data_IF_780038506771
#
_entry.id   IF_780038506771
#
_cell.length_a   1.000
_cell.length_b   1.000
_cell.length_c   1.000
_cell.angle_alpha   90.00
_cell.angle_beta   90.00
_cell.angle_gamma   90.00
#
_symmetry.space_group_name_H-M   'P 1'
#
loop_
_entity.id
_entity.type
_entity.pdbx_description
1 polymer ?
#
# COMPACT_ATOMS: atom_id res chain seq x y z
N UNK A 1 4.04 -14.25 16.27
CA UNK A 1 3.75 -13.13 15.62
C UNK A 1 4.20 -12.93 14.37
N UNK A 2 3.82 -13.43 13.36
CA UNK A 2 5.01 -12.96 12.06
C UNK A 2 4.84 -11.52 11.87
N UNK A 3 5.96 -10.79 11.66
CA UNK A 3 5.70 -9.32 11.36
C UNK A 3 5.63 -9.46 9.97
N UNK A 4 4.89 -8.65 9.42
CA UNK A 4 4.63 -8.03 7.89
C UNK A 4 5.41 -7.22 7.00
N UNK A 5 6.29 -7.61 5.98
CA UNK A 5 6.77 -6.41 6.07
C UNK A 5 6.01 -5.44 4.67
N UNK A 6 6.30 -4.17 5.16
CA UNK A 6 5.64 -3.16 4.46
C UNK A 6 7.05 -2.51 3.66
N UNK A 7 6.07 -2.38 1.78
CA UNK A 7 6.92 -1.69 1.27
C UNK A 7 6.33 -0.40 1.12
N UNK A 8 7.53 0.71 1.14
CA UNK A 8 6.59 2.23 1.06
C UNK A 8 7.23 3.09 -0.01
N UNK A 9 6.26 3.34 -1.08
CA UNK A 9 6.20 3.86 -2.59
C UNK A 9 5.75 5.38 -1.93
N UNK A 10 7.01 6.36 -1.98
CA UNK A 10 6.68 7.73 -1.88
C UNK A 10 7.84 8.82 -2.51
N UNK A 11 7.72 9.32 -3.31
CA UNK A 11 8.74 10.33 -3.83
C UNK A 11 8.93 11.63 -2.66
N UNK A 12 8.38 11.76 -1.24
CA UNK A 12 8.67 12.62 -0.56
C UNK A 12 9.33 12.06 0.89
N UNK A 13 10.76 12.08 0.96
CA UNK A 13 11.25 11.65 1.61
C UNK A 13 10.76 11.60 3.15
N UNK A 14 10.34 12.75 3.56
CA UNK A 14 10.45 13.00 4.95
C UNK A 14 8.52 12.07 5.34
N UNK A 15 8.39 12.03 4.55
CA UNK A 15 6.39 11.90 4.27
C UNK A 15 7.16 10.29 4.70
N UNK A 16 7.62 9.64 3.57
CA UNK A 16 8.22 7.98 4.05
C UNK A 16 8.86 7.93 5.48
N UNK A 17 10.13 8.38 5.57
CA UNK A 17 10.57 8.25 7.00
C UNK A 17 9.33 8.17 8.07
N UNK A 18 8.49 9.05 8.04
CA UNK A 18 7.51 9.29 9.35
C UNK A 18 6.63 8.28 9.23
N UNK A 19 6.04 7.78 8.09
CA UNK A 19 5.76 6.42 7.86
C UNK A 19 5.88 5.50 8.28
N UNK A 20 7.42 5.04 7.89
CA UNK A 20 8.02 3.87 7.94
C UNK A 20 8.19 3.80 9.83
N UNK A 21 8.70 5.26 10.16
CA UNK A 21 9.07 4.70 11.99
C UNK A 21 7.50 4.73 12.52
N UNK A 22 6.42 5.22 12.40
CA UNK A 22 5.08 4.40 12.54
C UNK A 22 4.77 3.64 12.97
N UNK A 23 5.21 2.72 11.60
CA UNK A 23 4.44 1.21 11.60
C UNK A 23 5.43 0.78 12.04
N UNK A 24 7.07 1.11 12.54
CA UNK A 24 7.92 0.18 13.30
C UNK A 24 7.50 0.03 14.42
N UNK A 25 7.21 1.45 14.90
CA UNK A 25 6.69 1.16 16.23
C UNK A 25 5.59 0.52 16.48
N UNK A 26 4.52 -0.02 15.79
CA UNK A 26 3.32 -0.91 15.85
C UNK A 26 4.23 -2.43 15.56
N UNK A 27 5.08 -2.64 15.16
CA UNK A 27 5.62 -3.94 14.87
C UNK A 27 5.71 -4.65 13.70
N UNK A 28 5.50 -3.48 12.45
CA UNK A 28 5.81 -3.79 11.12
C UNK A 28 7.41 -3.80 11.04
N UNK A 29 7.73 -4.72 9.51
CA UNK A 29 9.17 -4.37 9.34
C UNK A 29 8.78 -3.62 8.27
N UNK A 30 9.89 -2.70 7.91
CA UNK A 30 9.79 -1.83 6.58
C UNK A 30 10.62 -2.71 5.36
N UNK A 31 10.37 -2.70 4.38
CA UNK A 31 11.13 -3.55 3.57
C UNK A 31 11.32 -2.18 2.74
N UNK A 32 11.67 -1.07 2.82
CA UNK A 32 11.69 -0.49 2.53
C UNK A 32 11.63 1.21 1.73
N UNK A 33 12.23 2.17 1.33
CA UNK A 33 10.94 2.90 0.76
C UNK A 33 11.75 3.36 -0.95
N UNK A 34 10.72 3.32 -1.80
CA UNK A 34 10.95 3.27 -3.29
C UNK A 34 10.79 4.94 -3.68
N UNK A 35 11.25 5.72 -4.78
CA UNK A 35 10.84 6.84 -5.30
C UNK A 35 10.39 6.78 -6.08
N UNK A 36 10.38 5.93 -6.69
CA UNK A 36 10.11 5.59 -8.34
C UNK A 36 10.07 3.81 -8.96
N UNK A 37 9.90 4.07 -10.22
CA UNK A 37 9.71 2.60 -10.47
C UNK A 37 10.70 1.79 -10.66
N UNK A 38 12.03 2.06 -10.81
CA UNK A 38 12.91 0.90 -10.85
C UNK A 38 13.49 0.75 -9.06
N UNK A 39 13.60 1.61 -8.17
CA UNK A 39 13.75 1.46 -6.96
C UNK A 39 12.42 0.58 -6.59
N UNK A 40 11.42 0.78 -6.42
CA UNK A 40 9.85 0.05 -6.24
C UNK A 40 10.43 -1.75 -7.03
N UNK A 41 11.13 -1.57 -7.74
CA UNK A 41 11.08 -3.41 -8.57
C UNK A 41 12.16 -3.89 -8.22
N UNK A 42 13.67 -3.18 -7.47
CA UNK A 42 14.39 -3.31 -6.94
C UNK A 42 13.96 -4.06 -5.39
N UNK A 43 13.42 -3.04 -4.71
CA UNK A 43 12.72 -3.95 -3.06
C UNK A 43 11.45 -4.59 -3.54
N UNK A 44 10.97 -4.80 -4.29
CA UNK A 44 9.92 -5.98 -4.52
C UNK A 44 10.80 -7.53 -4.33
N UNK A 45 12.03 -7.33 -4.99
CA UNK A 45 12.39 -9.03 -4.85
C UNK A 45 13.25 -9.25 -3.40
N UNK A 46 12.79 -8.10 -2.38
CA UNK A 46 12.97 -8.54 -1.28
C UNK A 46 11.74 -9.40 -0.52
N UNK A 47 10.93 -9.28 -0.94
CA UNK A 47 9.25 -10.30 -1.01
C UNK A 47 8.99 -9.50 0.41
N UNK A 48 8.07 -8.59 0.21
CA UNK A 48 7.33 -7.44 0.86
C UNK A 48 6.11 -8.25 0.90
N UNK A 49 5.19 -8.28 2.09
CA UNK A 49 3.63 -8.33 1.86
C UNK A 49 3.12 -7.78 1.62
N UNK A 50 2.96 -6.74 1.53
CA UNK A 50 2.40 -5.71 1.16
C UNK A 50 3.20 -3.99 0.58
N UNK A 51 2.45 -3.13 -0.01
CA UNK A 51 2.63 -2.20 -0.12
C UNK A 51 1.92 -0.91 -0.29
N UNK A 52 2.56 0.23 0.33
CA UNK A 52 1.59 1.53 0.47
C UNK A 52 2.58 2.37 -0.62
N UNK A 53 1.45 2.77 -1.87
CA UNK A 53 2.16 3.40 -3.14
C UNK A 53 1.06 4.73 -3.25
N UNK A 54 1.85 5.41 -3.32
CA UNK A 54 1.52 6.66 -3.78
C UNK A 54 1.34 6.83 -5.34
N UNK A 55 0.26 7.97 -5.99
CA UNK A 55 0.43 7.93 -7.61
C UNK A 55 1.56 8.53 -7.95
N UNK A 56 1.85 9.66 -7.46
CA UNK A 56 2.32 10.72 -7.99
C UNK A 56 3.81 10.55 -7.74
N UNK A 57 4.77 10.43 -8.64
CA UNK A 57 6.10 9.71 -8.04
C UNK A 57 7.56 10.58 -8.59
N UNK A 58 8.27 10.15 -8.31
CA UNK A 58 9.97 11.25 -8.78
C UNK A 58 10.07 11.19 -10.32
N UNK A 59 9.09 9.78 -10.92
CA UNK A 59 9.15 9.97 -12.75
C UNK A 59 7.80 10.11 -12.70
N UNK A 60 7.13 10.52 -12.36
CA UNK A 60 5.69 11.32 -13.09
C UNK A 60 4.59 9.99 -12.30
N UNK A 61 3.39 9.59 -13.07
CA UNK A 61 2.49 8.99 -12.41
C UNK A 61 2.35 7.47 -12.79
N UNK A 62 3.44 6.93 -11.65
CA UNK A 62 3.78 6.03 -12.22
C UNK A 62 3.40 5.15 -10.85
N UNK A 63 2.78 5.38 -10.05
CA UNK A 63 2.06 4.45 -9.23
C UNK A 63 1.17 3.49 -9.25
N UNK A 64 0.47 3.62 -10.31
CA UNK A 64 -0.73 2.53 -10.67
C UNK A 64 0.26 1.52 -11.40
N UNK A 65 1.22 2.10 -12.56
CA UNK A 65 2.19 1.11 -13.30
C UNK A 65 2.77 0.34 -11.97
N UNK A 66 3.45 0.82 -11.24
CA UNK A 66 4.35 -0.25 -9.85
C UNK A 66 2.96 -1.05 -9.27
N UNK A 67 1.41 -0.51 -8.80
CA UNK A 67 0.71 -1.40 -8.09
C UNK A 67 0.64 -2.40 -8.88
N UNK A 68 0.54 -2.51 -10.34
CA UNK A 68 0.32 -3.61 -11.63
C UNK A 68 1.61 -4.45 -10.82
N UNK A 69 2.71 -3.75 -11.30
CA UNK A 69 3.63 -4.75 -11.35
C UNK A 69 4.20 -5.69 -9.97
N UNK A 70 3.60 -4.89 -8.41
CA UNK A 70 4.06 -5.59 -7.42
C UNK A 70 2.92 -6.62 -7.54
N UNK A 71 1.47 -6.56 -7.86
CA UNK A 71 0.69 -7.50 -8.01
C UNK A 71 0.96 -8.90 -9.04
N UNK A 72 1.20 -8.34 -10.24
CA UNK A 72 0.82 -9.10 -10.56
C UNK A 72 2.56 -10.09 -11.23
N UNK A 73 3.23 -9.47 -11.02
CA UNK A 73 4.99 -10.17 -10.72
C UNK A 73 5.33 -10.66 -9.34
N UNK A 74 5.07 -9.62 -8.37
CA UNK A 74 5.59 -10.41 -6.85
C UNK A 74 4.62 -10.83 -6.31
N UNK A 75 3.66 -10.96 -6.37
CA UNK A 75 1.84 -11.09 -5.46
C UNK A 75 2.50 -10.07 -4.27
N UNK A 76 2.61 -9.10 -4.58
CA UNK A 76 2.60 -8.04 -3.34
C UNK A 76 1.27 -7.71 -3.20
N UNK A 77 0.85 -7.13 -2.22
CA UNK A 77 -0.57 -6.81 -1.89
C UNK A 77 -0.53 -4.93 -1.87
N UNK A 78 -1.25 -4.24 -2.54
CA UNK A 78 -1.27 -3.00 -2.53
C UNK A 78 -2.35 -2.26 -1.79
N UNK A 79 -2.14 -1.12 -1.35
CA UNK A 79 -2.98 0.07 -0.81
C UNK A 79 -2.49 1.04 -1.33
N UNK A 80 -3.14 1.68 -1.81
CA UNK A 80 -3.09 3.41 -2.71
C UNK A 80 -2.79 4.57 -0.92
N UNK A 81 -2.26 5.19 -1.24
CA UNK A 81 -2.24 6.27 -0.02
C UNK A 81 -2.05 7.60 -0.61
N UNK A 82 -2.68 8.72 -1.06
CA UNK A 82 -3.01 9.58 -2.15
C UNK A 82 -3.46 10.76 -1.91
N UNK A 83 -3.21 11.37 -2.05
CA UNK A 83 -4.08 12.69 -2.65
C UNK A 83 -5.28 13.06 -2.89
N UNK A 84 -5.02 12.02 -4.58
CA UNK A 84 -6.05 11.78 -5.65
C UNK A 84 -6.72 10.78 -5.79
N UNK A 85 -7.60 10.22 -4.74
CA UNK A 85 -8.03 8.96 -4.62
C UNK A 85 -8.92 8.35 -5.59
N UNK A 86 -9.30 9.48 -6.09
CA UNK A 86 -10.52 9.08 -7.52
C UNK A 86 -9.45 8.64 -8.79
N UNK A 87 -8.24 8.80 -8.91
CA UNK A 87 -7.42 8.61 -9.83
C UNK A 87 -7.04 6.96 -9.73
N UNK A 88 -7.76 6.15 -8.75
CA UNK A 88 -6.89 4.91 -8.25
C UNK A 88 -8.25 4.19 -8.21
N UNK A 89 -9.41 4.79 -7.29
CA UNK A 89 -10.61 3.77 -6.63
C UNK A 89 -11.51 3.44 -7.75
N UNK A 90 -11.05 2.96 -8.97
CA UNK A 90 -11.70 1.75 -10.29
C UNK A 90 -10.97 1.09 -10.34
N UNK A 91 -9.59 0.77 -9.76
CA UNK A 91 -8.41 -0.39 -10.20
C UNK A 91 -9.16 -1.86 -10.17
N UNK A 92 -9.48 -1.94 -10.87
CA UNK A 92 -9.80 -3.39 -11.02
C UNK A 92 -8.67 -4.61 -11.06
N UNK A 93 -7.81 -5.05 -10.28
CA UNK A 93 -6.79 -5.84 -9.92
C UNK A 93 -7.04 -5.94 -9.23
N UNK A 94 -7.23 -7.72 -8.50
CA UNK A 94 -7.04 -8.44 -7.47
C UNK A 94 -5.67 -8.47 -7.02
N UNK A 95 -5.60 -8.11 -5.15
CA UNK A 95 -4.18 -7.51 -5.29
C UNK A 95 -3.96 -6.12 -4.71
N UNK A 96 -5.04 -5.40 -5.72
CA UNK A 96 -4.90 -3.92 -5.17
C UNK A 96 -6.13 -3.52 -3.91
N UNK A 97 -6.18 -4.00 -2.68
CA UNK A 97 -7.29 -3.84 -1.73
C UNK A 97 -8.05 -2.73 -1.78
N UNK A 98 -7.16 -1.62 -2.01
CA UNK A 98 -8.36 -0.06 -1.43
C UNK A 98 -7.00 1.04 -2.00
N UNK A 99 -7.66 2.15 -1.22
CA UNK A 99 -7.16 3.14 -1.25
C UNK A 99 -7.68 4.06 -0.09
N UNK A 100 -6.48 5.00 0.64
CA UNK A 100 -6.35 5.81 2.02
C UNK A 100 -6.18 7.26 1.39
N UNK A 101 -6.89 7.65 1.71
CA UNK A 101 -6.79 9.71 1.28
C UNK A 101 -5.75 10.33 2.29
N UNK A 102 -4.77 11.01 1.57
CA UNK A 102 -4.19 11.97 2.59
C UNK A 102 -5.13 13.21 2.45
N UNK A 103 -4.61 13.69 4.14
CA UNK A 103 -3.32 13.41 4.67
C UNK A 103 -4.44 12.60 5.67
N UNK A 104 -3.75 11.25 6.07
CA UNK A 104 -4.33 9.88 6.85
C UNK A 104 -3.31 9.82 8.51
N UNK A 105 -3.83 10.01 9.31
CA UNK A 105 -3.16 9.68 10.92
C UNK A 105 -2.65 8.14 10.54
N UNK A 106 -1.66 7.62 11.20
CA UNK A 106 -0.80 6.51 10.98
C UNK A 106 -1.79 4.91 11.66
N UNK A 107 -2.41 5.48 12.61
CA UNK A 107 -3.59 4.60 13.18
C UNK A 107 -4.30 4.00 11.90
N UNK A 108 -5.08 4.90 10.86
CA UNK A 108 -5.61 4.44 9.91
C UNK A 108 -5.03 3.80 9.21
N UNK A 109 -3.74 3.90 8.77
CA UNK A 109 -2.73 3.28 7.52
C UNK A 109 -2.85 1.90 8.94
N UNK A 110 -2.26 1.61 9.89
CA UNK A 110 -2.10 0.22 10.57
C UNK A 110 -3.75 -0.50 10.34
N UNK A 111 -5.10 0.20 10.82
CA UNK A 111 -5.75 -0.60 10.95
C UNK A 111 -6.27 -1.03 9.21
N UNK A 112 -5.86 -0.24 8.15
CA UNK A 112 -6.22 -0.97 6.48
C UNK A 112 -4.97 -1.68 6.08
N UNK A 113 -4.05 -1.88 6.91
CA UNK A 113 -2.93 -2.65 6.62
C UNK A 113 -3.38 -4.27 7.00
N UNK A 114 -4.06 -3.74 8.58
CA UNK A 114 -4.11 -5.21 9.40
C UNK A 114 -5.41 -5.81 8.27
N UNK A 115 -6.54 -4.95 7.83
CA UNK A 115 -7.46 -5.33 7.58
C UNK A 115 -6.50 -6.08 5.82
N UNK A 116 -6.62 -5.53 4.99
CA UNK A 116 -5.76 -5.81 3.81
C UNK A 116 -4.77 -7.16 3.39
N UNK A 117 -4.39 -7.41 4.98
CA UNK A 117 -3.39 -8.46 5.67
C UNK A 117 -4.08 -9.90 5.45
N UNK A 118 -5.43 -9.48 6.37
CA UNK A 118 -6.38 -10.37 6.67
C UNK A 118 -7.41 -10.92 5.03
N UNK A 119 -6.91 -10.58 4.26
CA UNK A 119 -8.08 -10.85 3.09
C UNK A 119 -7.44 -11.78 2.09
N UNK A 120 -8.63 -12.70 1.90
CA UNK A 120 -8.31 -14.02 1.35
C UNK A 120 -7.76 -15.41 2.76
N UNK A 121 -8.06 -14.82 4.08
CA UNK A 121 -7.29 -15.98 4.77
C UNK A 121 -8.35 -16.31 5.61
N UNK A 122 -9.58 -16.09 5.68
CA UNK A 122 -10.97 -14.78 6.71
C UNK A 122 -12.30 -15.96 5.67
N UNK A 123 -12.73 -16.52 6.39
CA UNK A 123 -14.08 -16.78 5.67
C UNK A 123 -15.51 -15.64 5.85
N UNK A 124 -14.91 -14.75 6.54
CA UNK A 124 -15.64 -13.53 6.54
C UNK A 124 -14.84 -12.33 6.95
N UNK A 125 -14.97 -11.90 6.13
CA UNK A 125 -14.19 -10.62 6.40
C UNK A 125 -14.63 -9.83 7.56
N UNK A 126 -14.29 -8.50 8.09
CA UNK A 126 -14.88 -7.61 9.03
C UNK A 126 -14.80 -6.22 7.53
N UNK A 127 -15.67 -5.72 8.11
CA UNK A 127 -16.27 -4.43 7.14
C UNK A 127 -14.26 -3.50 7.25
N UNK A 128 -14.48 -2.99 6.69
CA UNK A 128 -12.77 -2.05 6.35
C UNK A 128 -13.40 -1.01 7.26
N UNK A 129 -12.02 -0.42 7.75
CA UNK A 129 -11.61 0.99 8.83
C UNK A 129 -12.56 2.24 7.44
N UNK A 130 -13.39 2.61 8.69
CA UNK A 130 -13.54 4.12 7.97
C UNK A 130 -12.24 4.56 7.46
N UNK A 131 -12.47 5.21 6.22
CA UNK A 131 -11.24 5.83 5.20
C UNK A 131 -10.69 5.33 4.42
N UNK A 132 -11.08 3.75 4.12
CA UNK A 132 -10.10 3.25 3.52
C UNK A 132 -11.67 2.57 2.30
N UNK A 133 -11.28 3.29 1.18
CA UNK A 133 -12.16 2.52 0.22
C UNK A 133 -11.62 1.82 -0.48
N UNK A 134 -12.51 0.59 -0.78
CA UNK A 134 -12.47 -0.23 -1.02
C UNK A 134 -12.33 -0.26 -2.85
N UNK A 135 -11.27 -1.07 -3.80
CA UNK A 135 -11.09 -0.47 -4.82
C UNK A 135 -11.67 -1.34 -5.86
N UNK A 136 -11.92 -0.98 -7.51
CA UNK A 136 -12.65 -2.27 -7.99
C UNK A 136 -14.28 -2.99 -7.88
N UNK A 137 -14.54 -2.38 -6.59
CA UNK A 137 -15.80 -2.47 -6.24
C UNK A 137 -17.19 -2.65 -7.48
N UNK A 138 -17.26 -3.56 -8.29
CA UNK A 138 -18.94 -3.08 -8.73
C UNK A 138 -19.34 -3.64 -7.46
N UNK A 139 -20.13 -2.36 -7.26
CA UNK A 139 -21.29 -2.56 -5.87
C UNK A 139 -21.30 -4.28 -5.58
#
# INVERSE_FOLDING_TARGET
>A
MSKSRVLIVEDEYLVAADLEAGLEELGYVSAGIAQDLETAMGLAQTGPDIALVDIHLRDGETGPLIARRLVEDFAVKVLFVTANPRMVVDTDLPGVIGVISKPCPHYLIAAALEYALGVGDRVTLPAPPAGLMLTGRAA
#
